data_IF_550502657142
#
_entry.id   IF_550502657142
#
_cell.length_a   1.000
_cell.length_b   1.000
_cell.length_c   1.000
_cell.angle_alpha   90.00
_cell.angle_beta   90.00
_cell.angle_gamma   90.00
#
_symmetry.space_group_name_H-M   'P 1'
#
loop_
_entity.id
_entity.type
_entity.pdbx_description
1 polymer ?
#
# COMPACT_ATOMS: atom_id res chain seq x y z
N UNK A 1 12.06 -11.28 -7.05
CA UNK A 1 12.29 -12.11 -8.27
C UNK A 1 10.85 -11.63 -8.63
N UNK A 2 10.49 -10.73 -9.50
CA UNK A 2 9.09 -10.49 -10.33
C UNK A 2 8.69 -11.54 -11.25
N UNK A 3 7.03 -11.93 -10.45
CA UNK A 3 6.55 -12.83 -10.98
C UNK A 3 6.33 -13.25 -12.56
N UNK A 4 6.86 -13.74 -13.11
CA UNK A 4 7.20 -13.36 -14.90
C UNK A 4 5.38 -14.28 -15.33
N UNK A 5 4.49 -13.15 -15.00
CA UNK A 5 2.73 -13.38 -15.54
C UNK A 5 2.81 -13.93 -16.94
N UNK A 6 2.26 -14.86 -17.52
CA UNK A 6 1.71 -15.27 -19.27
C UNK A 6 0.46 -14.19 -19.31
N UNK A 7 0.94 -13.17 -20.55
CA UNK A 7 -0.18 -11.83 -20.62
C UNK A 7 -1.34 -12.94 -21.32
N UNK A 8 -2.55 -12.15 -20.04
CA UNK A 8 -3.74 -13.21 -20.54
C UNK A 8 -4.39 -11.69 -20.96
N UNK A 9 -5.20 -12.64 -22.42
CA UNK A 9 -6.13 -10.98 -22.61
C UNK A 9 -7.21 -10.76 -21.68
N UNK A 10 -7.53 -9.53 -20.99
CA UNK A 10 -8.45 -8.80 -20.22
C UNK A 10 -8.15 -9.32 -19.03
N UNK A 11 -6.81 -9.63 -18.65
CA UNK A 11 -5.95 -9.38 -17.21
C UNK A 11 -4.93 -8.13 -17.25
N UNK A 12 -4.83 -7.78 -16.09
CA UNK A 12 -3.79 -7.06 -15.79
C UNK A 12 -2.91 -7.08 -14.19
N UNK A 13 -2.24 -7.77 -14.57
CA UNK A 13 -1.23 -7.98 -13.09
C UNK A 13 -0.38 -7.26 -12.74
N UNK A 14 -0.71 -6.47 -11.24
CA UNK A 14 -0.10 -5.05 -10.45
C UNK A 14 1.01 -6.25 -9.36
N UNK A 15 2.31 -5.97 -9.56
CA UNK A 15 2.95 -6.36 -8.95
C UNK A 15 3.71 -5.08 -8.18
N UNK A 16 3.12 -5.06 -6.99
CA UNK A 16 3.60 -3.34 -6.12
C UNK A 16 4.52 -4.42 -4.75
N UNK A 17 5.72 -3.50 -4.66
CA UNK A 17 6.55 -4.34 -3.48
C UNK A 17 7.08 -2.66 -2.66
N UNK A 18 6.08 -2.56 -1.28
CA UNK A 18 6.75 -1.72 -0.44
C UNK A 18 7.43 -2.19 0.53
N UNK A 19 7.59 -1.38 1.32
CA UNK A 19 8.43 -1.80 2.46
C UNK A 19 7.96 -1.02 3.65
N UNK A 20 8.46 -1.19 4.93
CA UNK A 20 8.28 -0.25 6.14
C UNK A 20 9.61 0.32 6.62
N UNK A 21 9.24 1.63 7.68
CA UNK A 21 10.21 2.21 7.58
C UNK A 21 10.53 1.39 9.27
N UNK A 22 11.80 1.86 9.99
CA UNK A 22 12.07 1.25 11.14
C UNK A 22 11.50 1.86 12.35
N UNK A 23 10.91 1.54 13.00
CA UNK A 23 9.84 1.56 14.37
C UNK A 23 8.78 2.18 13.99
N UNK A 24 8.51 1.88 12.83
CA UNK A 24 6.62 2.72 12.94
C UNK A 24 5.69 1.61 13.35
N UNK A 25 5.06 1.93 14.12
CA UNK A 25 4.32 1.05 14.76
C UNK A 25 4.54 -0.05 15.29
N UNK A 26 5.44 -0.03 15.99
CA UNK A 26 6.38 -1.31 16.52
C UNK A 26 5.93 -2.32 17.74
N UNK A 27 5.91 -3.36 17.24
CA UNK A 27 4.86 -4.32 18.39
C UNK A 27 3.20 -4.31 17.92
N UNK A 28 3.23 -3.50 17.33
CA UNK A 28 1.65 -3.06 16.41
C UNK A 28 1.11 -4.65 15.57
N UNK A 29 0.40 -4.93 15.13
CA UNK A 29 -0.42 -6.32 14.53
C UNK A 29 -1.06 -5.50 13.42
N UNK A 30 -0.26 -5.70 12.16
CA UNK A 30 -0.84 -6.01 10.78
C UNK A 30 -1.82 -6.98 10.84
N UNK A 31 -2.83 -6.31 10.42
CA UNK A 31 -4.20 -7.18 10.31
C UNK A 31 -4.68 -6.97 8.55
N UNK A 32 -4.06 -6.14 7.86
CA UNK A 32 -4.73 -5.89 6.74
C UNK A 32 -3.93 -5.27 5.93
N UNK A 33 -3.32 -5.41 4.26
CA UNK A 33 -2.57 -4.36 3.70
C UNK A 33 -3.68 -4.46 2.37
N UNK A 34 -3.61 -2.99 1.65
CA UNK A 34 -4.78 -2.78 0.32
C UNK A 34 -3.69 -1.77 0.16
N UNK A 35 -3.99 -1.61 -1.27
CA UNK A 35 -3.66 -1.36 -2.26
C UNK A 35 -4.83 0.39 -3.01
N UNK A 36 -4.15 1.50 -2.43
CA UNK A 36 -5.39 2.77 -3.08
C UNK A 36 -4.81 3.52 -4.29
N UNK A 37 -5.60 4.11 -5.41
CA UNK A 37 -5.28 4.92 -5.84
C UNK A 37 -5.98 5.99 -5.77
N UNK A 38 -5.18 7.20 -6.87
CA UNK A 38 -5.97 8.69 -6.39
C UNK A 38 -5.30 9.23 -4.95
N UNK A 39 -4.49 8.67 -4.16
CA UNK A 39 -4.18 9.18 -3.65
C UNK A 39 -3.23 9.94 -3.18
N UNK A 40 -2.71 11.14 -2.63
CA UNK A 40 -1.52 12.02 -2.45
C UNK A 40 -1.28 12.52 -1.20
N UNK A 41 -0.65 12.58 -0.76
CA UNK A 41 -0.09 13.60 0.80
C UNK A 41 -0.99 14.64 0.79
N UNK A 42 -1.48 14.63 1.78
CA UNK A 42 -2.35 16.06 2.17
C UNK A 42 -1.34 17.33 2.26
N UNK A 43 -0.13 17.07 3.10
CA UNK A 43 0.25 18.64 3.10
C UNK A 43 1.56 18.93 1.80
N UNK A 44 0.99 19.56 0.95
CA UNK A 44 1.85 20.18 0.03
C UNK A 44 3.00 20.06 0.25
N UNK A 45 3.57 20.99 1.39
CA UNK A 45 5.10 21.17 1.63
C UNK A 45 5.91 20.15 2.17
N UNK A 46 5.26 18.87 2.12
CA UNK A 46 5.96 17.40 2.11
C UNK A 46 5.90 16.51 0.98
N UNK A 47 6.28 16.66 0.20
CA UNK A 47 5.42 15.65 -0.96
C UNK A 47 6.82 14.33 -1.09
N UNK A 48 7.86 14.59 -0.69
CA UNK A 48 8.60 13.60 -0.21
C UNK A 48 8.66 12.88 0.83
N UNK A 49 7.34 13.09 1.63
CA UNK A 49 7.18 12.13 2.75
C UNK A 49 6.47 10.49 2.10
N UNK A 50 7.48 9.89 2.50
CA UNK A 50 7.29 8.37 2.03
C UNK A 50 5.90 7.32 2.84
N UNK A 51 6.24 8.04 3.95
CA UNK A 51 5.23 7.41 5.23
C UNK A 51 4.12 8.18 5.73
N UNK A 52 2.75 7.89 5.37
CA UNK A 52 1.78 8.58 5.39
C UNK A 52 1.43 7.74 6.48
N UNK A 53 0.81 9.12 7.65
CA UNK A 53 -0.33 8.43 8.74
C UNK A 53 -1.79 8.57 7.83
N UNK A 54 -2.66 7.92 8.07
CA UNK A 54 -3.55 7.69 7.95
C UNK A 54 -4.55 9.52 7.24
N UNK A 55 -4.57 10.06 8.31
CA UNK A 55 -5.01 11.06 7.92
C UNK A 55 -3.78 12.48 7.49
N UNK A 56 -2.95 11.52 6.83
CA UNK A 56 -1.98 12.33 6.41
C UNK A 56 -2.30 11.88 4.85
N UNK A 57 -2.96 11.11 4.44
CA UNK A 57 -3.52 10.65 2.58
C UNK A 57 -4.67 11.18 2.38
N UNK A 58 -4.46 12.19 1.57
CA UNK A 58 -5.77 13.15 0.87
C UNK A 58 -5.92 12.25 -0.63
N UNK A 59 -7.52 12.09 -0.77
CA UNK A 59 -7.95 11.54 -2.10
C UNK A 59 -8.26 12.52 -2.92
N UNK A 60 -8.16 12.13 -4.60
CA UNK A 60 -8.73 13.51 -5.48
C UNK A 60 -9.95 13.53 -4.89
N UNK A 61 -10.37 15.06 -5.17
CA UNK A 61 -11.70 15.55 -5.44
C UNK A 61 -12.59 14.89 -6.45
N UNK A 62 -13.55 14.52 -6.47
CA UNK A 62 -14.65 14.18 -7.04
C UNK A 62 -15.27 12.82 -7.21
N UNK A 63 -13.92 11.84 -6.78
CA UNK A 63 -14.63 10.32 -6.66
C UNK A 63 -14.33 10.29 -5.06
N UNK A 64 -14.91 8.86 -5.31
CA UNK A 64 -15.58 8.14 -3.75
C UNK A 64 -13.97 7.90 -3.48
N UNK A 65 -13.87 7.97 -1.88
CA UNK A 65 -13.02 7.21 -1.49
C UNK A 65 -12.52 5.97 -1.49
N UNK A 66 -14.17 5.08 -1.09
CA UNK A 66 -13.97 3.97 -0.96
C UNK A 66 -13.83 3.22 -1.94
N UNK A 67 -14.27 3.98 -3.53
CA UNK A 67 -13.89 3.40 -4.84
C UNK A 67 -12.55 2.99 -5.12
N UNK A 68 -11.96 4.13 -4.64
CA UNK A 68 -10.49 4.16 -4.60
C UNK A 68 -9.48 2.78 -4.11
N UNK A 69 -9.81 2.19 -3.18
CA UNK A 69 -9.63 1.24 -2.94
C UNK A 69 -9.59 -0.31 -3.68
N UNK A 70 -8.51 -0.75 -3.76
CA UNK A 70 -8.28 -2.17 -5.16
C UNK A 70 -8.64 -3.31 -4.01
N UNK A 71 -8.89 -3.30 -2.73
CA UNK A 71 -9.31 -3.97 -1.95
C UNK A 71 -8.41 -4.17 -0.50
N UNK A 72 -8.21 -5.39 -0.13
CA UNK A 72 -7.51 -5.64 1.33
C UNK A 72 -7.39 -6.88 1.77
N UNK A 73 -6.01 -7.38 1.55
CA UNK A 73 -5.79 -8.97 1.70
C UNK A 73 -5.22 -8.71 3.47
N UNK A 74 -6.06 -9.74 3.62
CA UNK A 74 -5.92 -9.79 5.41
C UNK A 74 -4.46 -10.39 5.64
N UNK A 75 -3.33 -9.89 6.35
CA UNK A 75 -2.09 -10.36 7.21
C UNK A 75 -1.88 -10.35 8.47
N UNK A 76 -0.48 -11.66 8.83
CA UNK A 76 -0.62 -11.93 9.86
C UNK A 76 1.29 -11.37 10.11
N UNK A 77 1.31 -10.31 10.68
CA UNK A 77 2.34 -10.17 11.19
C UNK A 77 2.76 -9.00 11.74
N UNK A 78 3.48 -8.64 12.39
CA UNK A 78 3.68 -8.10 13.39
C UNK A 78 5.04 -6.84 13.14
N UNK A 79 4.87 -5.22 13.31
CA UNK A 79 5.87 -4.28 13.19
C UNK A 79 7.18 -5.06 13.54
N UNK A 80 8.24 -4.53 13.44
CA UNK A 80 9.20 -4.73 13.69
C UNK A 80 10.20 -3.32 13.65
N UNK A 81 10.92 -3.31 15.13
CA UNK A 81 11.59 -2.09 14.86
C UNK A 81 13.04 -1.89 14.27
N UNK A 82 13.44 -3.14 13.90
CA UNK A 82 14.88 -3.56 13.30
C UNK A 82 15.12 -4.10 12.07
N UNK A 83 13.45 -4.36 11.60
CA UNK A 83 13.60 -5.04 10.58
C UNK A 83 12.61 -4.53 9.45
N UNK A 84 13.03 -4.52 8.31
CA UNK A 84 12.63 -3.50 6.97
C UNK A 84 11.70 -4.86 6.54
N UNK A 85 10.22 -4.71 6.85
CA UNK A 85 9.25 -5.65 5.83
C UNK A 85 9.12 -5.56 4.25
N UNK A 86 9.52 -6.38 3.69
CA UNK A 86 8.87 -6.24 2.21
C UNK A 86 7.54 -7.18 1.97
N UNK A 87 6.84 -6.41 1.37
CA UNK A 87 5.26 -6.51 1.26
C UNK A 87 5.43 -6.48 -0.39
N UNK A 88 5.02 -7.90 -1.23
CA UNK A 88 4.28 -7.78 -2.17
C UNK A 88 3.08 -8.21 -2.43
N UNK A 89 2.68 -7.37 -3.39
CA UNK A 89 1.14 -7.76 -3.72
C UNK A 89 0.93 -7.74 -5.14
N UNK A 90 0.41 -8.83 -4.77
CA UNK A 90 -0.26 -9.40 -6.69
C UNK A 90 -1.72 -9.16 -6.69
N UNK A 91 -2.02 -8.67 -7.68
CA UNK A 91 -3.17 -8.05 -7.75
C UNK A 91 -3.89 -8.72 -9.94
N UNK A 92 -4.54 -9.45 -9.39
CA UNK A 92 -5.43 -9.82 -11.00
C UNK A 92 -6.89 -9.04 -11.50
N UNK A 93 -6.83 -7.87 -12.02
CA UNK A 93 -8.04 -7.13 -12.19
C UNK A 93 -8.45 -7.33 -13.84
#
# INVERSE_FOLDING_TARGET
MTANHDPAPGQVFFQVEARTDFGDSEGEQCASVGLVFRAHNADAAKPGKLWLEPEEIAFEPGFDPADMKIGAVPVDFTFRRTVRQHVTIELEI
#
